data_IF_308073487154
#
_entry.id   IF_308073487154
#
_cell.length_a   1.000
_cell.length_b   1.000
_cell.length_c   1.000
_cell.angle_alpha   90.00
_cell.angle_beta   90.00
_cell.angle_gamma   90.00
#
_symmetry.space_group_name_H-M   'P 1'
#
loop_
_entity.id
_entity.type
_entity.pdbx_description
1 polymer ?
#
# COMPACT_ATOMS: atom_id res chain seq x y z
N UNK A 1 -19.43 13.10 -29.10
CA UNK A 1 -18.46 13.87 -28.84
C UNK A 1 -17.34 12.34 -28.27
N UNK A 2 -16.14 12.45 -29.09
CA UNK A 2 -15.21 11.45 -28.54
C UNK A 2 -13.87 12.43 -27.53
N UNK A 3 -14.26 12.53 -26.46
CA UNK A 3 -13.13 13.01 -25.69
C UNK A 3 -11.74 12.41 -25.64
N UNK A 4 -11.12 13.07 -26.39
CA UNK A 4 -9.56 13.11 -26.77
C UNK A 4 -9.25 13.23 -25.02
N UNK A 5 -8.64 12.07 -25.00
CA UNK A 5 -8.26 11.76 -23.63
C UNK A 5 -7.04 12.04 -23.47
N UNK A 6 -5.91 13.17 -23.05
CA UNK A 6 -4.27 13.18 -23.58
C UNK A 6 -3.35 12.21 -23.19
N UNK A 7 -2.73 11.76 -23.99
CA UNK A 7 -1.37 10.61 -23.00
C UNK A 7 -0.70 11.71 -22.39
N UNK A 8 -0.29 11.20 -20.58
CA UNK A 8 0.12 11.49 -19.80
C UNK A 8 -0.15 12.74 -19.43
N UNK A 9 -1.83 12.55 -18.53
CA UNK A 9 -2.01 13.49 -16.76
C UNK A 9 -1.35 12.10 -16.09
N UNK A 10 -0.57 12.29 -15.37
CA UNK A 10 0.17 12.13 -14.17
C UNK A 10 -0.66 12.23 -12.91
N UNK A 11 -2.18 13.12 -12.81
CA UNK A 11 -2.75 13.38 -12.00
C UNK A 11 -4.30 13.12 -12.50
N UNK A 12 -5.73 12.72 -11.91
CA UNK A 12 -6.62 13.02 -12.26
C UNK A 12 -7.28 14.16 -12.57
N UNK A 13 -8.63 14.56 -13.75
CA UNK A 13 -9.05 15.65 -13.49
C UNK A 13 -9.39 16.67 -12.40
N UNK A 14 -9.15 16.40 -11.38
CA UNK A 14 -8.95 16.66 -10.08
C UNK A 14 -7.64 17.01 -9.87
N UNK A 15 -6.71 16.96 -10.53
CA UNK A 15 -5.41 16.97 -9.91
C UNK A 15 -4.94 16.06 -8.86
N UNK A 16 -5.61 14.80 -8.43
CA UNK A 16 -5.53 13.73 -7.63
C UNK A 16 -4.55 12.64 -8.12
N UNK A 17 -3.87 11.88 -7.07
CA UNK A 17 -3.03 10.89 -7.02
C UNK A 17 -4.12 9.60 -7.67
N UNK A 18 -3.77 9.18 -9.02
CA UNK A 18 -4.00 8.20 -9.45
C UNK A 18 -4.22 6.49 -8.76
N UNK A 19 -5.01 5.67 -8.74
CA UNK A 19 -5.53 5.06 -7.72
C UNK A 19 -4.35 3.31 -8.37
N UNK A 20 -4.31 3.55 -9.78
CA UNK A 20 -3.68 2.13 -10.85
C UNK A 20 -2.47 2.30 -11.15
N UNK A 21 -1.85 3.48 -10.57
CA UNK A 21 -0.45 3.56 -10.86
C UNK A 21 0.37 4.59 -10.41
N UNK A 22 1.67 4.38 -9.67
CA UNK A 22 2.64 5.14 -9.28
C UNK A 22 3.18 6.42 -9.49
N UNK A 23 2.97 7.13 -8.71
CA UNK A 23 3.30 9.02 -8.97
C UNK A 23 3.80 9.43 -7.41
N UNK A 24 5.33 9.44 -7.73
CA UNK A 24 6.04 9.82 -6.76
C UNK A 24 6.60 11.56 -6.87
N UNK A 25 6.25 11.86 -5.62
CA UNK A 25 6.30 13.17 -5.79
C UNK A 25 7.53 13.54 -4.90
N UNK A 26 8.51 12.82 -4.52
CA UNK A 26 9.91 13.13 -4.05
C UNK A 26 9.96 13.07 -2.75
N UNK A 27 8.54 12.63 -1.64
CA UNK A 27 8.34 13.06 -0.23
C UNK A 27 9.19 11.93 -0.06
N UNK A 28 10.33 11.94 1.09
CA UNK A 28 11.22 11.21 1.82
C UNK A 28 10.08 10.54 2.77
N UNK A 29 10.06 9.04 2.38
CA UNK A 29 9.08 8.02 3.27
C UNK A 29 10.20 7.30 3.88
N UNK A 30 10.51 7.24 5.19
CA UNK A 30 10.81 6.46 6.24
C UNK A 30 10.04 5.08 7.01
N UNK A 31 10.42 3.98 7.28
CA UNK A 31 9.74 3.03 7.44
C UNK A 31 9.16 3.50 8.96
N UNK A 32 7.55 3.62 9.68
CA UNK A 32 7.59 3.94 11.11
C UNK A 32 7.24 2.48 11.58
N UNK A 33 6.84 1.79 12.94
CA UNK A 33 6.41 1.12 13.47
C UNK A 33 5.50 0.14 13.36
N UNK A 34 3.82 1.49 12.98
CA UNK A 34 3.29 1.26 12.19
C UNK A 34 3.14 0.29 11.15
N UNK A 35 3.89 0.89 9.81
CA UNK A 35 4.11 0.78 9.06
C UNK A 35 4.44 -0.88 8.74
N UNK A 36 5.22 -0.84 9.68
CA UNK A 36 6.39 -2.44 9.79
C UNK A 36 5.38 -3.49 10.56
N UNK A 37 4.45 -2.87 11.30
CA UNK A 37 3.16 -3.84 11.20
C UNK A 37 2.49 -4.42 10.26
N UNK A 38 1.80 -3.37 9.44
CA UNK A 38 1.26 -3.50 8.21
C UNK A 38 2.03 -4.54 7.17
N UNK A 39 3.51 -4.45 6.73
CA UNK A 39 4.92 -4.85 6.16
C UNK A 39 4.07 -6.21 6.69
N UNK A 40 4.53 -6.51 8.22
CA UNK A 40 4.13 -8.32 8.59
C UNK A 40 2.86 -8.72 8.37
N UNK A 41 1.86 -8.06 8.43
CA UNK A 41 0.41 -8.64 8.30
C UNK A 41 0.46 -9.08 6.53
N UNK A 42 1.09 -8.31 5.89
CA UNK A 42 0.88 -8.65 4.04
C UNK A 42 1.98 -9.52 4.03
N UNK A 43 2.78 -9.85 4.61
CA UNK A 43 3.86 -10.57 4.20
C UNK A 43 2.92 -12.00 4.97
N UNK A 44 2.05 -12.16 6.32
CA UNK A 44 1.92 -13.31 6.62
C UNK A 44 0.52 -14.15 5.67
N UNK A 45 -0.02 -12.68 5.01
CA UNK A 45 -1.75 -12.71 4.55
C UNK A 45 -2.04 -13.16 3.31
N UNK A 46 -1.03 -12.26 2.95
CA UNK A 46 -0.80 -11.72 1.27
C UNK A 46 -1.73 -10.41 1.22
N UNK A 47 -2.32 -9.88 -0.17
CA UNK A 47 -2.68 -8.77 -0.24
C UNK A 47 -3.93 -8.64 0.83
N UNK A 48 -4.40 -7.25 1.83
CA UNK A 48 -5.27 -6.69 2.63
C UNK A 48 -5.51 -5.52 2.10
N UNK A 49 -6.88 -5.13 2.34
CA UNK A 49 -7.40 -4.06 2.02
C UNK A 49 -6.96 -2.51 3.25
N UNK A 50 -6.86 -1.33 2.71
CA UNK A 50 -6.74 -0.18 3.79
C UNK A 50 -7.61 -0.69 5.33
N UNK A 51 -8.74 -1.27 5.34
CA UNK A 51 -9.45 -0.79 6.49
C UNK A 51 -9.01 -2.44 7.49
N UNK A 52 -8.67 -3.38 6.79
CA UNK A 52 -8.05 -4.54 7.39
C UNK A 52 -6.66 -4.38 8.49
N UNK A 53 -6.11 -3.42 7.21
CA UNK A 53 -4.60 -2.98 7.82
C UNK A 53 -4.85 -1.77 8.89
N UNK A 54 -5.66 -0.94 8.57
CA UNK A 54 -5.53 -0.22 9.82
C UNK A 54 -6.72 -0.71 10.97
N UNK A 55 -7.46 -1.92 11.36
CA UNK A 55 -7.56 -2.77 12.36
C UNK A 55 -6.60 -3.16 12.97
N UNK A 56 -5.61 -3.47 12.35
CA UNK A 56 -4.26 -4.37 12.90
C UNK A 56 -3.30 -3.08 13.55
N UNK A 57 -3.62 -1.85 13.68
CA UNK A 57 -2.89 -0.59 14.20
C UNK A 57 -3.77 0.43 14.57
N UNK A 58 -5.15 0.13 14.86
CA UNK A 58 -6.17 1.01 15.22
C UNK A 58 -6.08 1.60 16.67
N UNK A 59 -4.93 0.83 17.37
CA UNK A 59 -4.34 1.14 19.10
C UNK A 59 -3.43 1.79 19.24
N UNK A 60 -2.81 1.84 18.27
CA UNK A 60 -1.46 2.53 17.97
C UNK A 60 -1.73 3.94 17.06
N UNK A 61 -2.76 4.32 16.02
CA UNK A 61 -2.93 5.34 15.53
C UNK A 61 -4.63 5.07 15.12
N UNK A 62 -5.42 5.54 15.81
CA UNK A 62 -6.98 5.72 15.74
C UNK A 62 -7.48 6.20 14.59
N UNK A 63 -6.50 7.46 13.55
CA UNK A 63 -7.48 8.09 12.36
C UNK A 63 -7.05 7.25 10.97
N UNK A 64 -8.48 6.77 10.96
CA UNK A 64 -7.99 5.57 9.29
C UNK A 64 -7.96 6.29 8.42
N UNK A 65 -8.20 7.80 8.47
CA UNK A 65 -8.09 8.94 7.31
C UNK A 65 -6.55 9.01 7.16
N UNK A 66 -5.92 9.13 8.37
CA UNK A 66 -4.21 9.30 8.39
C UNK A 66 -3.72 8.18 7.80
N UNK A 67 -4.37 6.59 8.18
CA UNK A 67 -3.75 5.77 7.89
C UNK A 67 -3.85 5.18 6.30
N UNK A 68 -5.01 5.83 5.84
CA UNK A 68 -5.43 5.68 4.34
C UNK A 68 -4.19 6.75 3.34
N UNK A 69 -4.09 7.97 4.40
CA UNK A 69 -2.88 8.55 3.84
C UNK A 69 -2.07 8.27 3.66
N UNK A 70 -1.57 7.95 5.22
CA UNK A 70 -0.51 6.90 4.59
C UNK A 70 0.11 5.56 3.53
N UNK A 71 -0.87 4.65 3.75
CA UNK A 71 -0.63 3.14 2.95
C UNK A 71 -0.65 4.36 1.41
N UNK A 72 -1.21 5.09 1.49
CA UNK A 72 -1.21 6.01 -0.43
C UNK A 72 0.38 6.44 -0.61
N UNK A 73 0.75 6.81 0.62
CA UNK A 73 2.67 7.66 0.40
C UNK A 73 3.07 6.05 0.21
N UNK A 74 3.34 4.98 0.95
CA UNK A 74 3.60 4.04 1.08
C UNK A 74 4.01 3.05 -0.30
N UNK A 75 2.64 2.96 -1.25
CA UNK A 75 2.70 3.19 -2.86
C UNK A 75 3.05 3.89 -3.37
N UNK A 76 3.37 5.15 -3.34
CA UNK A 76 3.41 6.36 -4.39
C UNK A 76 4.80 6.71 -4.18
N UNK A 77 5.42 6.52 -2.98
CA UNK A 77 6.48 7.53 -2.96
C UNK A 77 7.52 6.57 -3.24
N UNK A 78 8.79 6.28 -4.14
CA UNK A 78 9.97 5.76 -4.02
C UNK A 78 11.34 6.52 -3.72
N UNK A 79 11.45 7.93 -3.25
CA UNK A 79 12.29 8.58 -2.09
C UNK A 79 12.72 7.94 -0.92
N UNK A 80 12.65 6.31 -0.38
CA UNK A 80 12.96 5.66 0.60
C UNK A 80 14.23 5.32 0.89
N UNK A 81 14.63 4.86 2.07
CA UNK A 81 15.98 4.27 2.44
C UNK A 81 16.29 2.81 1.46
N UNK A 82 15.59 2.12 1.14
CA UNK A 82 15.50 0.67 0.40
C UNK A 82 15.02 1.08 -1.07
N UNK A 83 15.24 1.86 -1.52
CA UNK A 83 15.49 2.29 -3.04
C UNK A 83 13.87 2.48 -3.89
N UNK A 84 13.02 1.79 -3.09
CA UNK A 84 11.46 1.88 -4.04
C UNK A 84 10.20 2.38 -2.87
N UNK A 85 9.16 2.28 -3.41
CA UNK A 85 7.73 1.89 -2.65
C UNK A 85 8.02 1.13 -1.82
N UNK A 86 6.32 1.07 -1.18
CA UNK A 86 7.03 -0.03 0.03
C UNK A 86 5.69 -1.32 -0.12
N UNK A 87 4.59 -0.77 -1.21
CA UNK A 87 3.45 -1.40 -1.38
C UNK A 87 3.18 -1.49 -2.61
N UNK A 88 2.71 -2.83 -3.28
CA UNK A 88 2.22 -2.47 -4.44
C UNK A 88 0.64 -2.44 -4.30
N UNK A 89 -0.49 -2.52 -5.74
CA UNK A 89 -1.85 -2.73 -5.17
C UNK A 89 -1.80 -3.86 -6.57
N UNK A 90 -2.68 -4.85 -6.30
CA UNK A 90 -3.14 -5.79 -7.03
C UNK A 90 -3.75 -5.35 -8.17
N UNK A 91 -3.49 -5.33 -9.43
CA UNK A 91 -4.45 -4.93 -10.29
C UNK A 91 -5.45 -5.16 -10.90
N UNK A 92 -5.70 -6.46 -9.96
CA UNK A 92 -7.72 -7.45 -10.48
C UNK A 92 -8.06 -6.39 -9.31
N UNK A 93 -8.32 -5.35 -9.09
CA UNK A 93 -9.00 -4.49 -7.68
C UNK A 93 -9.77 -3.31 -8.78
N UNK A 94 -8.93 -3.07 -9.54
CA UNK A 94 -9.36 -1.93 -10.69
C UNK A 94 -10.17 -2.56 -11.65
N UNK A 95 -10.40 -4.10 -12.17
CA UNK A 95 -11.43 -4.77 -12.72
C UNK A 95 -12.99 -4.49 -12.45
N UNK A 96 -13.39 -3.77 -11.89
CA UNK A 96 -14.51 -3.75 -11.05
C UNK A 96 -15.08 -2.35 -11.40
N UNK A 97 -16.38 -1.77 -11.98
CA UNK A 97 -17.00 -0.59 -12.15
C UNK A 97 -16.78 0.02 -10.86
N UNK A 98 -17.21 -0.33 -9.43
CA UNK A 98 -17.03 0.23 -8.78
C UNK A 98 -16.00 0.62 -7.30
N UNK A 99 -14.57 0.26 -8.64
CA UNK A 99 -13.51 0.77 -7.48
C UNK A 99 -13.55 2.24 -6.86
N UNK A 100 -14.09 2.86 -6.99
CA UNK A 100 -13.73 4.43 -5.76
C UNK A 100 -14.58 4.35 -4.99
N UNK A 101 -15.92 3.23 -4.38
CA UNK A 101 -16.19 3.08 -3.08
C UNK A 101 -15.80 2.31 -2.63
N UNK A 102 -14.87 0.88 -3.30
CA UNK A 102 -13.63 -0.04 -2.14
C UNK A 102 -13.10 0.79 -2.11
N UNK A 103 -12.56 -0.62 -0.68
CA UNK A 103 -11.21 -0.35 -0.02
C UNK A 103 -10.17 -0.37 -1.05
N UNK A 104 -8.73 0.22 -1.00
CA UNK A 104 -7.45 -0.18 -1.90
C UNK A 104 -7.35 -1.39 -1.43
N UNK A 105 -6.58 -2.30 -1.98
CA UNK A 105 -6.17 -3.53 -1.62
C UNK A 105 -4.64 -3.21 -1.69
N UNK A 106 -3.61 -3.51 -0.70
CA UNK A 106 -2.21 -3.40 -0.60
C UNK A 106 -1.83 -5.08 -0.69
N UNK A 107 -0.18 -4.93 -1.60
CA UNK A 107 0.77 -6.06 -1.43
C UNK A 107 1.62 -5.94 -0.83
N UNK A 108 2.76 -6.80 -0.21
CA UNK A 108 4.02 -5.81 -0.36
C UNK A 108 5.08 -5.79 -1.22
N UNK A 109 5.71 -4.96 -1.40
CA UNK A 109 6.95 -4.60 -2.54
C UNK A 109 8.28 -4.82 -2.15
N UNK A 110 9.19 -5.62 -2.90
CA UNK A 110 10.35 -5.71 -2.42
C UNK A 110 11.04 -4.95 -1.02
N UNK A 111 11.07 -3.81 -1.57
CA UNK A 111 11.74 -2.55 -0.53
C UNK A 111 11.13 -2.70 0.75
N UNK A 112 9.78 -3.53 0.73
CA UNK A 112 9.11 -3.84 2.67
C UNK A 112 9.92 -4.98 2.94
N UNK A 113 10.05 -5.65 1.87
CA UNK A 113 11.00 -7.33 2.65
C UNK A 113 12.36 -6.41 3.30
N UNK A 114 13.15 -5.81 2.64
CA UNK A 114 14.00 -5.17 2.79
C UNK A 114 14.10 -4.31 4.24
N UNK A 115 12.71 -3.46 4.32
CA UNK A 115 12.75 -3.17 5.64
C UNK A 115 12.27 -3.94 6.82
N UNK A 116 11.81 -5.03 6.58
CA UNK A 116 11.29 -6.40 7.65
C UNK A 116 12.66 -6.47 8.10
N UNK A 117 13.76 -7.00 7.08
CA UNK A 117 15.04 -7.72 7.60
C UNK A 117 15.51 -6.81 8.45
N UNK A 118 16.03 -5.47 7.57
CA UNK A 118 16.86 -4.49 8.80
C UNK A 118 16.06 -4.33 9.95
N UNK A 119 14.71 -4.01 10.21
CA UNK A 119 13.91 -4.34 11.63
C UNK A 119 13.62 -5.78 12.19
N UNK A 120 14.98 -6.65 11.36
CA UNK A 120 14.93 -8.01 12.49
C UNK A 120 13.29 -8.42 12.62
N UNK A 121 12.14 -8.21 11.97
CA UNK A 121 10.79 -8.89 11.87
C UNK A 121 10.53 -9.45 10.19
N UNK A 122 11.67 -10.18 9.54
CA UNK A 122 11.17 -11.03 8.42
C UNK A 122 11.16 -12.39 9.22
N UNK A 123 10.21 -12.95 8.80
CA UNK A 123 10.53 -14.52 8.77
C UNK A 123 9.82 -15.26 7.45
N UNK A 124 10.67 -16.15 7.19
CA UNK A 124 11.44 -16.96 5.91
C UNK A 124 9.93 -17.75 5.76
N UNK A 125 9.69 -18.53 6.88
CA UNK A 125 8.53 -19.71 7.31
C UNK A 125 7.24 -18.26 7.09
N UNK A 126 6.71 -17.58 5.61
CA UNK A 126 5.26 -17.23 6.18
C UNK A 126 4.25 -18.89 6.26
N UNK A 127 3.88 -17.94 8.11
CA UNK A 127 3.03 -18.65 8.47
C UNK A 127 1.81 -19.34 7.99
N UNK A 128 1.98 -20.01 7.10
CA UNK A 128 1.09 -20.48 6.89
C UNK A 128 -0.02 -21.31 7.52
N UNK A 129 -1.17 -20.36 7.67
CA UNK A 129 -2.29 -20.67 8.39
C UNK A 129 -2.39 -22.28 8.86
N UNK A 130 -1.88 -22.60 9.74
CA UNK A 130 -2.52 -23.75 10.50
C UNK A 130 -3.78 -23.55 10.88
N UNK A 131 -4.89 -22.90 9.99
CA UNK A 131 -6.36 -22.82 10.21
C UNK A 131 -7.34 -23.78 9.18
N UNK A 132 -7.88 -24.28 10.25
CA UNK A 132 -8.86 -25.36 9.60
C UNK A 132 -9.83 -25.72 9.31
N UNK A 133 -9.70 -23.83 7.27
CA UNK A 133 -10.86 -24.00 7.08
C UNK A 133 -10.63 -24.03 5.62
#
# INVERSE_FOLDING_TARGET
MIIDVPPDRLTDTLNRRRRDRRQPTGKKITPQERDLVWFRKLHEHGPLSSSYLHAFTKDLRRSEKRARDRLTDLFHEDRTPHGGAYLDRPWQQFRSFEARYQDLVFDLAPPAIAALKEAGQWSEVIASGSGPW
#
